data_IF_305077679728
#
_entry.id   IF_305077679728
#
_cell.length_a   1.000
_cell.length_b   1.000
_cell.length_c   1.000
_cell.angle_alpha   90.00
_cell.angle_beta   90.00
_cell.angle_gamma   90.00
#
_symmetry.space_group_name_H-M   'P 1'
#
loop_
_entity.id
_entity.type
_entity.pdbx_description
1 polymer ?
#
# COMPACT_ATOMS: atom_id res chain seq x y z
N UNK A 1 -5.88 12.18 18.18
CA UNK A 1 -5.39 10.98 17.45
C UNK A 1 -5.79 10.67 16.29
N UNK A 2 -4.78 10.41 15.04
CA UNK A 2 -6.07 10.07 13.87
C UNK A 2 -5.31 8.70 13.78
N UNK A 3 -6.54 8.48 12.45
CA UNK A 3 -6.11 7.23 12.07
C UNK A 3 -5.50 6.76 10.65
N UNK A 4 -4.63 6.71 10.55
CA UNK A 4 -3.62 6.48 8.91
C UNK A 4 -3.74 5.33 8.63
N UNK A 5 -4.41 4.94 7.44
CA UNK A 5 -4.16 4.05 6.47
C UNK A 5 -2.38 4.36 5.52
N UNK A 6 -2.03 3.40 5.48
CA UNK A 6 -0.39 3.47 5.07
C UNK A 6 -0.43 2.46 4.11
N UNK A 7 -0.07 2.35 3.03
CA UNK A 7 0.18 1.96 1.65
C UNK A 7 1.53 1.72 0.96
N UNK A 8 2.39 0.42 1.43
CA UNK A 8 3.53 -0.12 1.23
C UNK A 8 3.04 -0.70 -0.02
N UNK A 9 4.51 -0.42 -1.71
CA UNK A 9 4.21 -1.34 -2.67
C UNK A 9 4.93 -2.92 -1.92
N UNK A 10 5.71 -2.67 -0.93
CA UNK A 10 6.60 -4.03 -0.55
C UNK A 10 5.92 -4.34 0.78
N UNK A 11 6.37 -5.50 1.36
CA UNK A 11 6.43 -5.13 3.03
C UNK A 11 6.86 -4.32 3.91
N UNK A 12 6.74 -3.78 5.04
CA UNK A 12 7.85 -3.58 5.70
C UNK A 12 8.41 -3.79 6.55
N UNK A 13 7.58 -4.87 6.87
CA UNK A 13 8.57 -5.80 8.29
C UNK A 13 9.02 -7.30 7.21
N UNK A 14 9.77 -7.46 5.95
CA UNK A 14 10.01 -8.17 5.10
C UNK A 14 11.90 -8.22 6.15
N UNK A 15 12.19 -9.84 5.97
CA UNK A 15 13.59 -9.54 6.05
C UNK A 15 14.29 -8.57 4.72
N UNK A 16 14.11 -8.08 3.87
CA UNK A 16 15.10 -7.67 2.80
C UNK A 16 15.48 -6.13 3.43
N UNK A 17 16.96 -5.86 3.07
CA UNK A 17 17.34 -4.37 3.38
C UNK A 17 17.39 -3.50 2.43
N UNK A 18 16.00 -3.11 1.74
CA UNK A 18 16.22 -2.18 1.06
C UNK A 18 15.98 -0.35 1.61
N UNK A 19 16.40 0.15 0.92
CA UNK A 19 16.11 1.30 1.58
C UNK A 19 14.82 2.12 1.95
N UNK A 20 14.19 1.37 0.66
CA UNK A 20 12.63 1.95 0.96
C UNK A 20 11.94 1.50 1.66
N UNK A 21 11.78 -0.15 2.16
CA UNK A 21 11.87 -1.03 3.01
C UNK A 21 11.89 -0.20 4.75
N UNK A 22 13.23 -0.26 4.54
CA UNK A 22 13.96 0.26 6.14
C UNK A 22 13.44 1.94 6.44
N UNK A 23 13.10 2.55 5.16
CA UNK A 23 12.48 3.75 5.72
C UNK A 23 10.74 4.24 5.97
N UNK A 24 10.23 2.76 5.16
CA UNK A 24 9.05 2.93 5.48
C UNK A 24 8.72 2.40 6.93
N UNK A 25 9.46 1.63 7.42
CA UNK A 25 9.28 0.59 8.51
C UNK A 25 9.60 1.85 9.46
N UNK A 26 10.50 2.51 9.70
CA UNK A 26 11.15 3.90 10.43
C UNK A 26 10.07 4.83 10.83
N UNK A 27 9.57 5.12 9.55
CA UNK A 27 8.39 6.45 9.29
C UNK A 27 7.12 6.05 9.78
N UNK A 28 6.73 4.30 9.94
CA UNK A 28 5.56 4.26 10.50
C UNK A 28 5.14 3.89 11.74
N UNK A 29 6.45 3.36 12.44
CA UNK A 29 6.72 3.29 13.86
C UNK A 29 6.84 4.92 14.66
N UNK A 30 7.11 5.76 13.79
CA UNK A 30 7.16 7.29 13.91
C UNK A 30 5.66 7.75 13.86
N UNK A 31 5.00 7.28 13.26
CA UNK A 31 3.64 7.68 13.41
C UNK A 31 2.50 6.90 14.11
N UNK A 32 3.35 5.23 14.34
CA UNK A 32 2.19 4.89 15.22
C UNK A 32 2.10 5.52 16.86
N UNK A 33 3.47 6.09 17.23
CA UNK A 33 3.39 6.68 18.57
C UNK A 33 2.54 7.50 18.87
N UNK A 34 1.71 8.20 17.64
CA UNK A 34 0.84 9.30 18.16
C UNK A 34 -0.83 9.33 17.66
N UNK A 35 -0.41 8.30 16.49
CA UNK A 35 -1.70 8.06 15.71
C UNK A 35 -2.20 6.56 15.33
N UNK A 36 -3.30 5.93 15.67
CA UNK A 36 -3.78 4.68 14.60
C UNK A 36 -2.75 4.28 13.12
N UNK A 37 -2.15 3.41 13.11
CA UNK A 37 -1.58 3.37 11.81
C UNK A 37 -1.92 1.69 11.38
N UNK A 38 -2.70 1.95 10.40
CA UNK A 38 -3.20 0.45 9.61
C UNK A 38 -2.21 0.44 8.28
N UNK A 39 -1.38 -0.73 7.80
CA UNK A 39 -0.36 -1.07 6.90
C UNK A 39 -0.71 -2.01 6.06
N UNK A 40 -0.85 -1.46 4.68
CA UNK A 40 -1.29 -2.74 3.59
C UNK A 40 -0.02 -2.61 2.81
N UNK A 41 0.04 -3.82 2.23
CA UNK A 41 1.23 -4.18 1.51
C UNK A 41 0.90 -5.11 0.27
N UNK A 42 1.92 -5.79 -0.18
CA UNK A 42 1.82 -7.57 -0.79
C UNK A 42 2.59 -7.97 0.02
N UNK A 43 2.50 -9.70 0.39
CA UNK A 43 3.17 -10.36 1.24
C UNK A 43 3.28 -11.58 0.28
N UNK A 44 4.24 -12.27 0.48
CA UNK A 44 4.05 -13.66 0.12
C UNK A 44 2.83 -15.21 0.01
N UNK A 45 2.37 -14.62 1.48
CA UNK A 45 0.77 -14.79 2.06
C UNK A 45 0.28 -14.02 2.71
N UNK A 46 -1.26 -14.13 2.73
CA UNK A 46 -2.03 -13.34 3.50
C UNK A 46 -1.64 -13.60 4.94
N UNK A 47 -1.08 -12.16 5.65
CA UNK A 47 -0.77 -12.05 7.28
C UNK A 47 -1.21 -11.35 7.70
N UNK A 48 -1.31 -11.30 9.14
CA UNK A 48 -2.13 -10.05 9.65
C UNK A 48 -0.96 -9.87 11.42
N UNK A 49 -0.70 -8.74 11.75
CA UNK A 49 -0.48 -8.54 13.00
C UNK A 49 -0.88 -7.06 13.47
N UNK A 50 -0.87 -7.41 14.58
CA UNK A 50 -1.86 -6.17 15.45
C UNK A 50 -1.04 -6.15 16.33
N UNK A 51 -0.26 -4.87 16.45
CA UNK A 51 0.37 -4.57 17.85
C UNK A 51 -0.37 -3.05 18.68
N UNK A 52 -0.28 -2.78 19.58
CA UNK A 52 -1.28 -1.44 20.29
C UNK A 52 -1.61 -0.23 19.18
N UNK A 53 -0.86 0.57 18.67
CA UNK A 53 -2.13 1.75 17.82
C UNK A 53 -1.44 1.35 16.31
N UNK A 54 -0.61 0.16 15.76
CA UNK A 54 -0.17 -0.64 14.59
C UNK A 54 -1.06 -1.94 14.29
N UNK A 55 -1.47 -1.58 13.09
CA UNK A 55 -1.94 -2.76 12.61
C UNK A 55 -1.36 -2.62 11.15
N UNK A 56 -1.07 -4.83 10.89
CA UNK A 56 -0.24 -4.87 9.41
C UNK A 56 -1.49 -6.21 8.73
N UNK A 57 -1.63 -5.91 7.75
CA UNK A 57 -2.61 -6.63 6.44
C UNK A 57 -1.78 -7.12 5.02
N UNK A 58 -0.90 -7.96 5.39
CA UNK A 58 -0.10 -8.01 3.99
C UNK A 58 -1.12 -9.20 3.10
N UNK A 59 -1.06 -9.09 2.08
CA UNK A 59 -1.97 -9.48 0.79
C UNK A 59 -1.46 -10.31 -0.42
N UNK A 60 -1.54 -11.57 0.32
CA UNK A 60 -0.55 -12.66 -0.88
C UNK A 60 -0.73 -12.27 -2.57
N UNK A 61 0.34 -12.04 -3.06
CA UNK A 61 0.18 -11.88 -4.49
C UNK A 61 -0.19 -12.50 -5.29
N UNK A 62 -1.11 -11.91 -6.33
CA UNK A 62 -1.04 -13.02 -7.46
C UNK A 62 -0.43 -13.64 -8.31
N UNK A 63 -1.15 -14.66 -9.24
CA UNK A 63 -0.28 -15.41 -9.79
C UNK A 63 0.66 -14.94 -10.90
N UNK A 64 1.70 -15.36 -11.07
CA UNK A 64 2.29 -14.77 -12.70
C UNK A 64 1.49 -15.05 -13.93
N UNK A 65 0.61 -15.14 -14.16
CA UNK A 65 -0.24 -15.23 -15.23
C UNK A 65 -1.32 -14.11 -14.63
N UNK A 66 -1.86 -13.96 -13.79
CA UNK A 66 -2.42 -12.81 -13.83
C UNK A 66 -1.54 -11.39 -13.88
N UNK A 67 -0.69 -11.63 -13.35
CA UNK A 67 0.28 -10.34 -13.10
C UNK A 67 0.97 -9.90 -14.67
N UNK A 68 0.77 -10.55 -15.67
CA UNK A 68 0.93 -10.39 -17.09
C UNK A 68 0.00 -10.19 -17.71
N UNK A 69 -1.33 -10.04 -17.25
CA UNK A 69 -2.74 -9.36 -17.65
C UNK A 69 -2.47 -8.53 -17.37
N UNK A 70 -2.60 -8.14 -16.10
CA UNK A 70 -2.53 -6.57 -15.12
C UNK A 70 -1.35 -5.97 -16.14
N UNK A 71 -0.25 -6.41 -16.24
CA UNK A 71 0.75 -5.42 -17.24
C UNK A 71 0.00 -5.14 -18.73
N UNK A 72 -0.70 -6.42 -19.33
CA UNK A 72 -1.35 -5.98 -20.95
C UNK A 72 -2.10 -5.13 -20.49
N UNK A 73 -3.22 -4.84 -19.44
CA UNK A 73 -4.06 -4.00 -19.66
C UNK A 73 -3.54 -2.75 -18.90
N UNK A 74 -2.06 -2.65 -18.35
CA UNK A 74 -2.17 -1.14 -18.41
C UNK A 74 -1.25 -0.47 -19.59
N UNK A 75 -0.49 -1.72 -20.17
CA UNK A 75 -0.12 -0.90 -21.86
C UNK A 75 -0.81 -0.37 -22.50
N UNK A 76 -2.51 -1.38 -22.23
CA UNK A 76 -3.55 -0.80 -23.22
C UNK A 76 -4.42 0.80 -22.57
N UNK A 77 -3.86 1.02 -21.82
CA UNK A 77 -4.38 2.25 -21.32
C UNK A 77 -3.22 3.02 -20.97
N UNK A 78 -2.02 2.79 -21.65
CA UNK A 78 -0.60 3.92 -21.47
C UNK A 78 -0.54 3.75 -20.45
N UNK A 79 -0.64 3.35 -19.74
CA UNK A 79 0.17 3.41 -18.03
C UNK A 79 1.70 2.59 -17.93
N UNK A 80 2.22 3.04 -17.04
CA UNK A 80 3.66 2.67 -16.49
C UNK A 80 3.87 0.82 -16.56
N UNK A 81 4.20 0.17 -17.48
CA UNK A 81 4.15 -1.48 -16.84
C UNK A 81 4.12 -1.62 -15.17
N UNK A 82 4.92 -1.27 -14.35
CA UNK A 82 5.12 -1.06 -12.92
C UNK A 82 3.78 -1.02 -12.42
N UNK A 83 2.92 -0.12 -13.09
CA UNK A 83 1.63 -0.05 -12.01
C UNK A 83 0.89 -1.56 -12.36
N UNK A 84 1.01 -2.00 -13.45
CA UNK A 84 0.59 -3.59 -13.37
C UNK A 84 1.11 -5.01 -12.65
N UNK A 85 2.37 -4.81 -12.46
CA UNK A 85 3.18 -6.13 -12.02
C UNK A 85 2.73 -5.36 -10.71
N UNK A 86 2.99 -4.56 -9.90
CA UNK A 86 2.36 -4.32 -8.32
C UNK A 86 1.08 -4.01 -7.97
N UNK A 87 0.42 -4.35 -9.10
CA UNK A 87 -1.06 -4.01 -8.92
C UNK A 87 -2.28 -5.18 -8.12
N UNK A 88 -2.58 -5.22 -6.60
CA UNK A 88 -3.27 -6.10 -6.24
C UNK A 88 -4.18 -6.06 -5.85
N UNK A 89 -5.66 -6.66 -6.73
CA UNK A 89 -6.95 -6.62 -6.47
C UNK A 89 -7.43 -6.16 -4.89
N UNK A 90 -6.77 -7.19 -4.17
CA UNK A 90 -7.74 -7.30 -2.63
C UNK A 90 -7.40 -5.77 -2.10
N UNK A 91 -5.65 -5.38 -2.45
CA UNK A 91 -5.39 -4.12 -1.62
C UNK A 91 -6.55 -3.51 -1.88
N UNK A 92 -6.71 -3.18 -3.42
CA UNK A 92 -7.39 -2.26 -4.14
C UNK A 92 -8.98 -2.11 -3.50
N UNK A 93 -9.94 -3.10 -3.24
CA UNK A 93 -10.81 -3.47 -2.77
C UNK A 93 -11.10 -3.34 -1.37
N UNK A 94 -10.11 -3.60 -0.49
CA UNK A 94 -9.58 -3.39 0.75
C UNK A 94 -9.62 -1.62 0.76
N UNK A 95 -9.44 -0.56 0.01
CA UNK A 95 -9.03 0.75 0.29
C UNK A 95 -10.13 0.91 -0.05
N UNK A 96 -11.05 0.65 -1.57
CA UNK A 96 -12.62 0.92 -1.59
C UNK A 96 -13.61 0.63 -0.54
N UNK A 97 -13.39 -0.40 0.15
CA UNK A 97 -14.64 -0.92 0.91
C UNK A 97 -14.07 0.07 2.20
N UNK A 98 -13.10 0.18 3.00
CA UNK A 98 -12.98 0.86 4.27
C UNK A 98 -12.18 2.13 4.25
N UNK A 99 -11.76 2.96 3.01
CA UNK A 99 -10.54 4.37 3.32
C UNK A 99 -11.59 5.50 4.28
N UNK A 100 -12.87 5.33 4.18
CA UNK A 100 -13.99 5.84 4.75
C UNK A 100 -13.56 6.29 6.37
N UNK A 101 -13.10 5.06 7.00
CA UNK A 101 -12.74 5.25 8.07
C UNK A 101 -11.56 5.25 8.67
N UNK A 102 -10.70 6.25 7.81
CA UNK A 102 -9.24 6.32 8.12
C UNK A 102 -9.56 8.10 8.00
N UNK A 103 -8.65 8.60 8.47
CA UNK A 103 -8.40 10.52 8.37
C UNK A 103 -7.59 10.72 7.37
N UNK A 104 -6.76 10.04 6.85
CA UNK A 104 -5.58 10.09 6.52
C UNK A 104 -5.17 8.96 5.30
N UNK A 105 -4.55 8.84 4.19
CA UNK A 105 -4.30 7.75 3.75
C UNK A 105 -2.63 8.32 2.86
N UNK A 106 -1.73 7.41 3.57
CA UNK A 106 -0.61 7.80 2.80
C UNK A 106 -0.37 6.46 2.01
N UNK A 107 0.08 6.67 0.69
CA UNK A 107 0.32 6.41 -0.34
C UNK A 107 2.00 6.34 -0.50
N UNK A 108 2.95 5.30 0.02
CA UNK A 108 4.43 5.34 -0.30
C UNK A 108 4.70 4.54 -1.97
N UNK A 109 5.32 5.44 -2.52
CA UNK A 109 5.46 5.40 -3.96
C UNK A 109 4.52 5.45 -4.96
N UNK A 110 4.72 6.20 -6.20
CA UNK A 110 3.43 6.16 -7.31
C UNK A 110 3.06 4.95 -7.35
N UNK A 111 3.65 3.91 -7.30
CA UNK A 111 2.93 2.66 -7.30
C UNK A 111 1.83 2.42 -6.78
N UNK A 112 1.69 2.74 -5.66
CA UNK A 112 0.55 2.85 -4.63
C UNK A 112 -0.62 3.37 -4.80
N UNK A 113 -0.25 4.68 -5.79
CA UNK A 113 -1.04 5.41 -6.32
C UNK A 113 -2.40 5.21 -6.81
N UNK A 114 -2.15 3.94 -7.92
CA UNK A 114 -3.36 3.09 -8.18
C UNK A 114 -4.41 2.95 -7.43
N UNK A 115 -4.47 3.04 -6.08
CA UNK A 115 -5.31 2.51 -5.66
C UNK A 115 -6.41 3.68 -4.53
N UNK A 116 -5.84 5.07 -5.25
CA UNK A 116 -6.46 5.95 -5.07
C UNK A 116 -8.22 6.04 -4.76
N UNK A 117 -8.66 6.43 -3.97
CA UNK A 117 -10.50 5.82 -4.60
C UNK A 117 -10.74 7.52 -5.52
N UNK A 118 -11.72 7.11 -6.55
CA UNK A 118 -12.59 8.05 -7.35
C UNK A 118 -13.62 9.21 -6.15
N UNK A 119 -13.07 9.94 -6.44
CA UNK A 119 -14.08 10.77 -5.33
C UNK A 119 -13.53 10.86 -4.04
N UNK A 120 -12.19 10.63 -3.71
CA UNK A 120 -11.68 10.66 -2.37
C UNK A 120 -11.98 12.01 -1.65
N UNK A 121 -12.59 11.84 0.03
CA UNK A 121 -13.07 13.00 0.33
C UNK A 121 -12.35 13.24 1.25
N UNK A 122 -11.58 12.55 1.74
CA UNK A 122 -10.05 12.49 2.89
C UNK A 122 -8.51 13.13 2.13
N UNK A 123 -7.73 13.18 3.25
CA UNK A 123 -6.59 13.88 3.01
C UNK A 123 -5.74 12.49 2.71
N UNK A 124 -4.85 12.62 1.00
CA UNK A 124 -4.43 11.45 0.51
C UNK A 124 -2.50 12.06 0.14
N UNK A 125 -1.87 11.68 0.98
CA UNK A 125 -0.45 11.89 0.81
C UNK A 125 0.21 11.16 0.07
N UNK A 126 1.37 12.07 -1.03
CA UNK A 126 1.60 10.61 -1.99
C UNK A 126 3.52 10.75 -1.78
N UNK A 127 4.32 10.01 -1.51
CA UNK A 127 5.54 10.10 -1.52
C UNK A 127 5.62 9.88 -2.88
N UNK A 128 6.81 10.51 -3.30
CA UNK A 128 7.37 10.47 -4.57
C UNK A 128 8.70 10.37 -4.62
N UNK A 129 9.28 10.22 -3.30
CA UNK A 129 10.76 9.71 -3.45
C UNK A 129 11.45 8.59 -4.38
N UNK A 130 11.01 7.92 -4.97
CA UNK A 130 11.09 6.69 -6.01
C UNK A 130 11.32 7.48 -7.61
N UNK A 131 10.60 8.86 -7.52
CA UNK A 131 11.27 9.24 -9.28
C UNK A 131 12.75 9.81 -9.54
#
# INVERSE_FOLDING_TARGET
MKKILFICPRSPFSERFSGDVIGAKKFIYFLSKNNYVKVLSPDFKDSRKKESKLSYEGFKEISFVKKVFCIFFSLLKLQPMQLGYFFSPNIKKYIKNNYQNFDVIFFQSFRTAQYMPENCKINCILDMRDL
#
